data_IF_370609139247
#
_entry.id   IF_370609139247
#
_cell.length_a   1.000
_cell.length_b   1.000
_cell.length_c   1.000
_cell.angle_alpha   90.00
_cell.angle_beta   90.00
_cell.angle_gamma   90.00
#
_symmetry.space_group_name_H-M   'P 1'
#
loop_
_entity.id
_entity.type
_entity.pdbx_description
1 polymer ?
#
# COMPACT_ATOMS: atom_id res chain seq x y z
N UNK A 1 7.24 -50.60 -29.45
CA UNK A 1 5.96 -49.78 -29.03
C UNK A 1 6.73 -49.45 -27.23
N UNK A 2 7.42 -48.57 -27.17
CA UNK A 2 7.94 -48.53 -25.94
C UNK A 2 8.11 -47.01 -25.80
N UNK A 3 6.64 -46.26 -24.69
CA UNK A 3 6.50 -45.69 -24.24
C UNK A 3 7.76 -44.43 -23.98
N UNK A 4 8.22 -43.02 -24.21
CA UNK A 4 8.97 -42.08 -23.87
C UNK A 4 8.67 -41.44 -22.76
N UNK A 5 9.39 -42.10 -21.38
CA UNK A 5 8.56 -41.50 -20.00
C UNK A 5 9.31 -39.76 -19.93
N UNK A 6 10.07 -39.47 -20.54
CA UNK A 6 10.58 -38.32 -20.64
C UNK A 6 9.92 -36.92 -20.67
N UNK A 7 8.59 -37.25 -21.64
CA UNK A 7 7.86 -36.19 -22.27
C UNK A 7 6.89 -35.60 -20.92
N UNK A 8 6.17 -36.46 -20.21
CA UNK A 8 5.53 -36.29 -19.18
C UNK A 8 6.14 -35.49 -18.20
N UNK A 9 7.42 -35.26 -17.49
CA UNK A 9 8.07 -34.81 -16.23
C UNK A 9 8.31 -33.66 -16.94
N UNK A 10 8.88 -33.26 -17.68
CA UNK A 10 8.84 -31.80 -18.78
C UNK A 10 7.89 -31.21 -18.79
N UNK A 11 6.45 -32.00 -19.20
CA UNK A 11 5.30 -30.99 -19.06
C UNK A 11 4.88 -31.04 -17.69
N UNK A 12 5.05 -31.13 -16.67
CA UNK A 12 4.65 -31.42 -15.46
C UNK A 12 5.62 -29.75 -14.67
N UNK A 13 6.55 -29.92 -15.13
CA UNK A 13 7.83 -28.91 -14.28
C UNK A 13 7.28 -27.81 -15.27
N UNK A 14 6.73 -27.41 -16.39
CA UNK A 14 5.96 -26.25 -16.79
C UNK A 14 4.47 -26.06 -16.15
N UNK A 15 3.95 -27.25 -15.89
CA UNK A 15 2.52 -26.35 -15.45
C UNK A 15 2.67 -25.85 -13.81
N UNK A 16 3.49 -26.75 -12.85
CA UNK A 16 4.03 -26.01 -11.76
C UNK A 16 4.49 -24.64 -11.82
N UNK A 17 5.90 -24.16 -13.00
CA UNK A 17 5.59 -23.03 -13.13
C UNK A 17 4.93 -21.78 -13.66
N UNK A 18 3.98 -22.60 -14.40
CA UNK A 18 3.05 -21.43 -14.52
C UNK A 18 1.74 -21.23 -13.75
N UNK A 19 1.32 -22.48 -12.77
CA UNK A 19 0.65 -22.26 -12.02
C UNK A 19 1.01 -20.98 -11.03
N UNK A 20 2.11 -20.71 -10.65
CA UNK A 20 2.02 -19.94 -9.18
C UNK A 20 3.41 -18.54 -9.95
N UNK A 21 2.97 -17.55 -11.01
CA UNK A 21 3.56 -16.61 -10.55
C UNK A 21 2.53 -15.72 -10.48
N UNK A 22 2.91 -15.35 -8.85
CA UNK A 22 2.28 -14.54 -7.95
C UNK A 22 1.20 -13.81 -8.77
N UNK A 23 0.03 -14.15 -8.46
CA UNK A 23 -1.50 -13.77 -8.59
C UNK A 23 -1.37 -12.56 -7.03
N UNK A 24 -0.57 -11.66 -7.14
CA UNK A 24 -0.70 -10.58 -6.20
C UNK A 24 -1.98 -9.82 -6.83
N UNK A 25 -3.38 -10.95 -6.14
CA UNK A 25 -4.80 -10.05 -6.20
C UNK A 25 -4.18 -8.70 -5.61
N UNK A 26 -4.68 -7.53 -6.55
CA UNK A 26 -5.04 -6.91 -5.47
C UNK A 26 -5.54 -7.01 -3.93
N UNK A 27 -5.02 -6.67 -2.98
CA UNK A 27 -5.48 -7.06 -1.88
C UNK A 27 -6.86 -6.20 -1.62
N UNK A 28 -8.16 -6.62 -1.29
CA UNK A 28 -8.87 -5.55 -0.86
C UNK A 28 -8.82 -4.12 0.17
N UNK A 29 -7.54 -4.64 0.71
CA UNK A 29 -7.27 -3.74 1.95
C UNK A 29 -6.18 -2.92 1.42
N UNK A 30 -5.70 -2.75 -0.13
CA UNK A 30 -4.45 -2.47 -0.86
C UNK A 30 -4.97 -0.57 -0.65
N UNK A 31 -6.11 -0.24 -0.83
CA UNK A 31 -6.52 1.55 -0.59
C UNK A 31 -6.70 2.26 0.84
N UNK A 32 -7.20 0.95 1.59
CA UNK A 32 -6.99 1.03 3.26
C UNK A 32 -5.86 1.62 3.52
N UNK A 33 -4.96 0.62 3.37
CA UNK A 33 -3.42 0.63 3.53
C UNK A 33 -2.46 1.69 3.03
N UNK A 34 -2.93 2.16 1.75
CA UNK A 34 -2.94 3.51 1.01
C UNK A 34 -2.90 4.50 1.92
N UNK A 35 -4.02 4.91 2.56
CA UNK A 35 -4.33 6.03 3.09
C UNK A 35 -3.75 6.19 4.40
N UNK A 36 -3.27 5.34 5.11
CA UNK A 36 -2.51 5.54 6.08
C UNK A 36 -1.05 5.33 6.01
N UNK A 37 -0.54 5.02 5.16
CA UNK A 37 0.75 5.64 4.62
C UNK A 37 0.72 6.62 4.38
N UNK A 38 -0.01 7.28 3.11
CA UNK A 38 0.11 8.81 2.96
C UNK A 38 0.03 9.49 4.16
N UNK A 39 -0.89 9.13 4.93
CA UNK A 39 -1.00 10.24 6.34
C UNK A 39 0.26 9.91 7.27
N UNK A 40 0.73 8.99 7.42
CA UNK A 40 2.21 8.50 7.96
C UNK A 40 3.42 9.47 7.09
N UNK A 41 3.56 9.29 6.17
CA UNK A 41 4.71 10.17 4.84
C UNK A 41 4.43 11.34 4.96
N UNK A 42 2.82 11.94 5.13
CA UNK A 42 3.24 13.30 5.21
C UNK A 42 2.87 14.03 6.72
N UNK A 43 2.99 13.29 7.91
CA UNK A 43 3.32 13.89 8.99
C UNK A 43 5.02 13.76 9.04
N UNK A 44 5.75 12.91 8.31
CA UNK A 44 7.26 12.84 8.22
C UNK A 44 7.49 13.71 6.90
N UNK A 45 7.07 14.59 6.71
CA UNK A 45 7.51 14.97 5.01
C UNK A 45 7.08 16.66 4.71
N UNK A 46 5.87 16.84 5.20
CA UNK A 46 5.07 17.99 5.45
C UNK A 46 5.23 18.79 6.29
N UNK A 47 5.65 20.26 6.42
CA UNK A 47 5.33 20.97 7.16
C UNK A 47 4.01 21.10 8.21
N UNK A 48 4.48 21.69 9.34
CA UNK A 48 3.07 21.79 10.42
C UNK A 48 2.18 20.92 10.23
N UNK A 49 2.50 19.70 9.38
CA UNK A 49 1.20 18.78 9.69
C UNK A 49 1.88 17.27 10.76
N UNK A 50 0.66 16.86 11.41
CA UNK A 50 0.97 15.51 12.45
C UNK A 50 0.01 14.59 12.18
N UNK A 51 0.17 13.24 12.40
CA UNK A 51 -0.63 12.43 12.34
C UNK A 51 -1.51 12.50 13.91
N UNK A 52 -2.97 12.78 13.57
CA UNK A 52 -3.39 12.34 14.97
C UNK A 52 -3.72 10.80 15.46
N UNK A 53 -3.00 10.65 16.65
CA UNK A 53 -2.68 9.69 17.24
C UNK A 53 -4.42 8.37 17.43
N UNK A 54 -5.09 9.40 17.90
CA UNK A 54 -6.37 8.83 18.40
C UNK A 54 -6.87 8.40 17.28
N UNK A 55 -7.32 9.13 16.21
CA UNK A 55 -7.60 9.38 14.94
C UNK A 55 -6.72 7.97 14.25
N UNK A 56 -5.98 7.88 14.46
CA UNK A 56 -4.90 6.74 13.43
C UNK A 56 -5.69 5.95 13.96
N UNK A 57 -5.22 5.50 15.62
CA UNK A 57 -5.21 4.09 16.31
C UNK A 57 -7.17 4.01 15.74
N UNK A 58 -8.16 4.83 15.49
CA UNK A 58 -9.61 4.86 15.72
C UNK A 58 -10.14 3.79 14.04
N UNK A 59 -9.06 4.68 12.99
CA UNK A 59 -8.85 3.85 11.87
C UNK A 59 -8.58 2.68 11.49
N UNK A 60 -7.28 2.31 12.18
CA UNK A 60 -6.94 0.76 12.13
C UNK A 60 -7.80 0.10 12.74
N UNK A 61 -8.55 0.39 14.33
CA UNK A 61 -9.16 -0.17 14.52
C UNK A 61 -10.45 -1.10 13.68
N UNK A 62 -10.99 0.19 13.32
CA UNK A 62 -12.68 -0.08 12.17
C UNK A 62 -12.07 -1.04 10.90
N UNK A 63 -10.71 -0.77 10.48
CA UNK A 63 -9.99 -1.66 9.21
C UNK A 63 -9.37 -2.53 9.53
N UNK A 64 -9.23 -3.40 10.77
CA UNK A 64 -8.61 -4.37 11.17
C UNK A 64 -6.96 -3.98 10.62
N UNK A 65 -6.82 -3.46 10.51
CA UNK A 65 -5.50 -3.36 10.35
C UNK A 65 -4.41 -2.76 11.52
N UNK A 66 -3.33 -3.76 11.85
CA UNK A 66 -2.46 -3.63 12.58
C UNK A 66 -1.02 -3.09 12.20
N UNK A 67 0.21 -2.79 12.96
CA UNK A 67 1.53 -2.23 12.48
C UNK A 67 2.02 -2.92 11.51
N UNK A 68 1.89 -4.30 11.39
CA UNK A 68 2.14 -5.28 10.93
C UNK A 68 1.82 -5.15 9.35
N UNK A 69 0.73 -5.04 8.97
CA UNK A 69 0.09 -4.40 7.34
C UNK A 69 0.69 -3.11 7.06
N UNK A 70 1.01 -1.97 8.19
CA UNK A 70 1.54 -0.97 7.46
C UNK A 70 2.79 -0.93 7.27
N UNK A 71 3.83 -1.86 7.70
CA UNK A 71 5.32 -1.63 7.76
C UNK A 71 5.85 -2.48 7.76
N UNK A 72 5.37 -3.81 8.05
CA UNK A 72 6.38 -5.22 7.97
C UNK A 72 5.95 -6.29 6.70
N UNK A 73 4.73 -6.11 6.53
CA UNK A 73 3.95 -7.20 5.26
C UNK A 73 4.68 -6.37 4.12
N UNK A 74 4.36 -7.66 2.89
CA UNK A 74 5.20 -7.06 1.70
C UNK A 74 4.02 -6.87 0.81
N UNK A 75 4.20 -5.54 0.35
CA UNK A 75 3.43 -4.88 -0.62
C UNK A 75 2.78 -5.50 -1.98
N UNK A 76 1.64 -5.41 -2.54
CA UNK A 76 1.35 -5.71 -3.44
C UNK A 76 1.94 -4.60 -4.79
N UNK A 77 2.31 -5.21 -5.88
CA UNK A 77 2.63 -4.54 -6.28
C UNK A 77 1.92 -3.05 -7.52
N UNK A 78 0.64 -3.20 -6.93
CA UNK A 78 -0.36 -1.89 -7.00
C UNK A 78 -0.57 -1.03 -5.86
N UNK A 79 0.15 -1.45 -4.89
CA UNK A 79 0.23 -0.72 -3.80
C UNK A 79 1.31 0.29 -4.03
N UNK A 80 2.71 -0.61 -4.31
CA UNK A 80 4.09 -0.13 -4.13
C UNK A 80 4.16 0.75 -5.76
N UNK A 81 3.06 0.72 -6.74
CA UNK A 81 3.43 1.80 -7.94
C UNK A 81 2.22 2.95 -7.75
N UNK A 82 1.42 2.90 -6.18
CA UNK A 82 0.97 3.78 -6.08
C UNK A 82 1.89 4.82 -5.15
N UNK A 83 2.52 4.20 -4.40
CA UNK A 83 3.40 4.61 -3.18
C UNK A 83 4.82 5.49 -4.17
N UNK A 84 5.33 4.93 -4.87
CA UNK A 84 6.20 5.40 -6.13
C UNK A 84 5.80 6.52 -6.63
N UNK A 85 4.47 6.77 -7.34
CA UNK A 85 4.03 7.52 -8.02
C UNK A 85 3.68 8.88 -6.82
N UNK A 86 3.44 8.64 -5.69
CA UNK A 86 3.24 9.85 -4.40
C UNK A 86 4.83 10.06 -4.06
N UNK A 87 5.76 9.34 -4.00
CA UNK A 87 6.98 9.93 -3.89
C UNK A 87 7.95 10.53 -5.20
N UNK A 88 7.56 10.17 -6.08
CA UNK A 88 7.53 10.79 -7.06
C UNK A 88 6.98 12.63 -7.05
N UNK A 89 5.34 12.28 -7.10
CA UNK A 89 5.43 13.69 -6.79
C UNK A 89 5.43 14.59 -5.47
N UNK A 90 5.59 14.18 -4.46
CA UNK A 90 6.63 14.77 -3.47
C UNK A 90 7.47 15.65 -3.74
N UNK A 91 8.61 14.55 -4.87
CA UNK A 91 10.06 14.91 -5.14
C UNK A 91 9.75 16.23 -6.10
N UNK A 92 8.73 16.09 -6.83
CA UNK A 92 8.01 17.27 -8.32
C UNK A 92 7.76 18.28 -7.89
N UNK A 93 6.98 18.71 -6.65
CA UNK A 93 6.22 19.39 -6.04
C UNK A 93 5.57 18.59 -4.32
N UNK A 94 6.52 19.47 -3.83
CA UNK A 94 6.28 18.78 -2.28
C UNK A 94 5.10 19.58 -2.18
N UNK A 95 4.93 20.84 -2.00
CA UNK A 95 4.05 21.19 -1.52
C UNK A 95 2.66 21.27 -2.01
N UNK A 96 2.21 21.14 -3.54
CA UNK A 96 1.34 20.62 -3.81
C UNK A 96 0.69 19.28 -3.19
N UNK A 97 1.82 18.27 -3.49
CA UNK A 97 1.63 16.77 -2.88
C UNK A 97 0.76 16.96 -1.41
N UNK A 98 1.74 17.81 -0.49
CA UNK A 98 1.40 17.91 1.01
C UNK A 98 0.36 18.35 0.89
N UNK A 99 -0.40 19.69 0.02
CA UNK A 99 -1.55 20.37 0.51
C UNK A 99 -3.01 19.07 -0.23
N UNK A 100 -2.73 18.21 -0.97
CA UNK A 100 -3.82 17.26 -1.32
C UNK A 100 -3.50 16.24 -0.77
N UNK A 101 -2.92 15.19 0.02
CA UNK A 101 -2.86 14.67 1.46
C UNK A 101 -3.51 15.71 2.21
N UNK A 102 -3.58 16.95 2.49
CA UNK A 102 -4.25 17.52 3.80
C UNK A 102 -5.61 17.85 3.78
N UNK A 103 -5.95 17.81 2.27
CA UNK A 103 -7.50 18.07 1.81
C UNK A 103 -7.71 16.65 1.90
N UNK A 104 -7.07 15.61 1.87
CA UNK A 104 -7.48 14.28 1.66
C UNK A 104 -7.85 13.61 3.07
N UNK A 105 -7.04 13.87 3.90
CA UNK A 105 -6.84 13.40 5.35
C UNK A 105 -6.62 14.38 6.47
N UNK A 106 -6.50 15.78 6.34
CA UNK A 106 -6.89 16.66 7.63
C UNK A 106 -8.17 16.95 8.19
N UNK A 107 -8.64 17.46 8.98
CA UNK A 107 -9.28 18.10 9.84
C UNK A 107 -10.75 17.94 9.10
N UNK A 108 -11.05 18.10 7.78
CA UNK A 108 -12.01 18.42 7.49
C UNK A 108 -12.27 17.16 6.47
N UNK A 109 -11.86 16.19 6.62
CA UNK A 109 -11.59 15.01 5.27
C UNK A 109 -12.97 13.93 6.44
N UNK A 110 -12.92 12.43 5.49
CA UNK A 110 -13.99 12.03 6.33
C UNK A 110 -13.01 11.41 7.13
N UNK A 111 -11.85 10.71 6.88
CA UNK A 111 -11.12 9.90 7.15
C UNK A 111 -10.07 10.57 8.54
N UNK A 112 -10.26 11.72 8.65
CA UNK A 112 -9.34 12.53 9.42
C UNK A 112 -8.23 12.16 10.14
N UNK A 113 -7.16 11.72 9.10
CA UNK A 113 -5.89 11.04 9.76
C UNK A 113 -4.81 12.28 10.42
N UNK A 114 -5.27 13.46 10.58
CA UNK A 114 -3.86 14.52 10.07
C UNK A 114 -4.57 15.29 11.46
N UNK A 115 -3.52 16.00 11.86
CA UNK A 115 -3.80 17.39 12.44
C UNK A 115 -2.44 18.68 12.56
N UNK A 116 -3.04 19.72 12.11
CA UNK A 116 -2.15 20.97 12.12
C UNK A 116 -1.60 21.33 13.64
N UNK A 117 -0.24 21.50 13.84
CA UNK A 117 0.35 21.42 14.64
C UNK A 117 0.41 23.56 15.40
#
# INVERSE_FOLDING_TARGET
MIFRPSIAVIAWAVFCFTAQPHREQATPQDPVLLSGIEADLASRKCDGVRIDPDRFRAFSSRTQLNHADFFQKTRSVRLQAALDDLDTRLRTDRRAACEAIWIAYGPASELRLLRRS
#
